data_IF_322592259838
#
_entry.id   IF_322592259838
#
_cell.length_a   1.000
_cell.length_b   1.000
_cell.length_c   1.000
_cell.angle_alpha   90.00
_cell.angle_beta   90.00
_cell.angle_gamma   90.00
#
_symmetry.space_group_name_H-M   'P 1'
#
loop_
_entity.id
_entity.type
_entity.pdbx_description
1 polymer ?
#
# COMPACT_ATOMS: atom_id res chain seq x y z
N UNK A 1 19.97 -27.48 -51.14
CA UNK A 1 19.58 -27.05 -50.62
C UNK A 1 19.83 -26.41 -49.07
N UNK A 2 20.52 -25.10 -48.94
CA UNK A 2 21.33 -24.76 -48.42
C UNK A 2 21.01 -23.28 -47.60
N UNK A 3 19.92 -22.06 -48.78
CA UNK A 3 18.91 -20.97 -48.02
C UNK A 3 17.74 -21.15 -47.32
N UNK A 4 17.46 -22.31 -47.47
CA UNK A 4 15.99 -22.83 -46.70
C UNK A 4 16.40 -23.00 -45.34
N UNK A 5 17.32 -24.19 -45.06
CA UNK A 5 17.40 -24.26 -44.09
C UNK A 5 18.26 -23.05 -42.82
N UNK A 6 18.71 -22.13 -43.31
CA UNK A 6 19.62 -20.83 -42.75
C UNK A 6 18.53 -20.04 -42.46
N UNK A 7 17.40 -19.97 -43.34
CA UNK A 7 16.15 -19.20 -42.61
C UNK A 7 15.50 -19.65 -41.67
N UNK A 8 15.01 -20.93 -41.66
CA UNK A 8 14.13 -21.71 -40.69
C UNK A 8 15.41 -21.77 -39.24
N UNK A 9 16.37 -21.97 -38.92
CA UNK A 9 17.28 -21.63 -38.07
C UNK A 9 17.39 -20.45 -37.69
N UNK A 10 17.05 -19.19 -38.44
CA UNK A 10 16.92 -18.00 -37.98
C UNK A 10 15.78 -17.42 -37.17
N UNK A 11 14.61 -18.36 -38.28
CA UNK A 11 13.56 -17.99 -37.69
C UNK A 11 13.05 -18.67 -35.98
N UNK A 12 13.60 -20.01 -36.28
CA UNK A 12 13.78 -20.94 -34.79
C UNK A 12 14.09 -19.91 -33.46
N UNK A 13 15.26 -19.55 -33.67
CA UNK A 13 16.34 -18.70 -32.89
C UNK A 13 15.85 -17.16 -32.55
N UNK A 14 14.88 -16.74 -33.48
CA UNK A 14 14.35 -15.37 -33.08
C UNK A 14 13.06 -15.70 -32.45
N UNK A 15 11.90 -16.72 -32.85
CA UNK A 15 11.29 -17.75 -31.96
C UNK A 15 11.67 -17.50 -30.17
N UNK A 16 12.58 -18.49 -30.32
CA UNK A 16 13.13 -18.53 -28.72
C UNK A 16 13.97 -17.41 -28.06
N UNK A 17 13.83 -16.47 -28.48
CA UNK A 17 14.78 -14.93 -28.05
C UNK A 17 13.29 -14.27 -27.48
N UNK A 18 12.84 -14.63 -28.26
CA UNK A 18 11.10 -13.98 -28.28
C UNK A 18 10.27 -14.43 -27.07
N UNK A 19 10.59 -16.14 -26.86
CA UNK A 19 9.62 -16.61 -25.90
C UNK A 19 10.81 -16.54 -24.16
N UNK A 20 11.96 -16.52 -24.58
CA UNK A 20 12.59 -15.78 -23.40
C UNK A 20 12.37 -14.92 -23.12
N UNK A 21 12.42 -13.85 -23.58
CA UNK A 21 12.23 -12.46 -23.73
C UNK A 21 10.67 -12.09 -22.86
N UNK A 22 9.65 -13.03 -23.52
CA UNK A 22 8.20 -12.96 -23.01
C UNK A 22 8.52 -13.46 -21.28
N UNK A 23 8.94 -14.80 -21.65
CA UNK A 23 9.30 -15.41 -19.98
C UNK A 23 10.00 -14.09 -19.15
N UNK A 24 11.21 -13.46 -19.33
CA UNK A 24 11.59 -12.66 -18.56
C UNK A 24 10.84 -11.57 -18.51
N UNK A 25 9.68 -11.15 -19.30
CA UNK A 25 8.95 -10.26 -18.90
C UNK A 25 7.80 -10.72 -18.25
N UNK A 26 7.47 -11.38 -18.34
CA UNK A 26 6.55 -12.02 -17.00
C UNK A 26 6.86 -12.28 -15.64
N UNK A 27 8.00 -12.83 -15.80
CA UNK A 27 8.62 -12.94 -14.36
C UNK A 27 9.32 -11.35 -13.73
N UNK A 28 9.39 -10.57 -14.41
CA UNK A 28 9.71 -9.16 -14.62
C UNK A 28 8.56 -8.94 -13.55
N UNK A 29 7.35 -8.65 -14.42
CA UNK A 29 6.13 -8.31 -13.91
C UNK A 29 5.44 -8.89 -12.80
N UNK A 30 6.10 -10.23 -12.05
CA UNK A 30 5.66 -10.59 -11.39
C UNK A 30 6.48 -10.10 -10.00
N UNK A 31 7.65 -9.84 -10.55
CA UNK A 31 8.83 -10.06 -9.30
C UNK A 31 8.49 -8.30 -8.81
N UNK A 32 7.92 -8.38 -7.36
CA UNK A 32 8.15 -6.80 -6.43
C UNK A 32 9.89 -5.98 -6.83
N UNK A 33 9.05 -4.97 -7.25
CA UNK A 33 10.66 -4.21 -7.62
C UNK A 33 11.27 -3.77 -6.36
N UNK A 34 10.85 -3.74 -4.50
CA UNK A 34 11.30 -3.96 -3.87
C UNK A 34 11.63 -4.30 -2.52
N UNK A 35 12.70 -4.56 -2.05
CA UNK A 35 12.08 -5.83 -0.49
C UNK A 35 11.42 -4.83 0.15
N UNK A 36 10.38 -5.35 0.79
CA UNK A 36 9.41 -4.48 1.36
C UNK A 36 10.20 -4.68 2.63
N UNK A 37 9.88 -3.11 3.28
CA UNK A 37 11.04 -3.15 4.32
C UNK A 37 9.91 -2.57 5.76
N UNK A 38 10.19 -2.74 6.49
CA UNK A 38 9.08 -1.75 7.48
C UNK A 38 10.73 -0.40 8.38
N UNK A 39 11.52 -0.21 7.06
CA UNK A 39 12.22 0.82 7.44
C UNK A 39 11.30 2.59 7.39
N UNK A 40 11.53 3.32 7.55
CA UNK A 40 10.46 4.27 7.60
C UNK A 40 11.08 5.58 8.10
N UNK A 41 11.02 6.63 7.09
CA UNK A 41 11.71 7.74 7.79
C UNK A 41 10.29 8.44 8.61
N UNK A 42 10.94 9.11 9.88
CA UNK A 42 10.50 9.93 10.77
C UNK A 42 9.39 11.07 10.57
N UNK A 43 8.05 10.99 10.48
CA UNK A 43 7.00 12.19 9.73
C UNK A 43 7.05 13.24 11.02
N UNK A 44 7.65 14.07 10.01
CA UNK A 44 7.19 15.53 11.79
C UNK A 44 6.24 16.01 11.20
N UNK A 45 4.69 15.56 11.67
CA UNK A 45 3.53 15.77 11.94
C UNK A 45 3.17 17.51 12.85
N UNK A 46 4.44 17.46 13.14
CA UNK A 46 4.66 18.62 14.12
C UNK A 46 4.95 20.29 13.18
N UNK A 47 5.76 19.44 12.09
CA UNK A 47 6.40 20.60 11.34
C UNK A 47 5.18 21.00 10.14
N UNK A 48 4.28 19.96 9.78
CA UNK A 48 3.50 19.75 8.80
C UNK A 48 2.14 20.74 9.15
N UNK A 49 2.06 20.61 10.76
CA UNK A 49 1.27 21.47 11.52
C UNK A 49 1.30 23.13 11.46
N UNK A 50 3.01 23.43 11.51
CA UNK A 50 3.05 24.81 12.07
C UNK A 50 2.99 25.20 10.37
N UNK A 51 3.34 24.37 8.87
CA UNK A 51 3.43 24.94 8.08
C UNK A 51 1.95 25.20 7.47
N UNK A 52 0.86 24.84 8.08
CA UNK A 52 -0.74 25.23 7.88
C UNK A 52 -0.99 26.32 8.50
N UNK A 53 -1.05 26.29 9.55
CA UNK A 53 -0.69 27.90 10.49
C UNK A 53 -0.14 28.81 9.79
N UNK A 54 1.16 28.52 9.59
CA UNK A 54 2.13 29.72 8.08
C UNK A 54 1.12 30.18 7.04
N UNK A 55 0.92 28.95 6.36
CA UNK A 55 -0.14 29.16 5.37
C UNK A 55 -1.20 29.52 5.10
N UNK A 56 -2.08 30.01 6.27
CA UNK A 56 -3.48 29.94 6.41
C UNK A 56 -4.59 28.64 6.04
N UNK A 57 -3.61 27.97 5.94
CA UNK A 57 -4.97 26.66 4.94
C UNK A 57 -4.81 25.69 5.61
N UNK A 58 -6.16 25.60 6.70
CA UNK A 58 -6.74 24.32 7.68
C UNK A 58 -6.92 23.43 6.49
N UNK A 59 -5.96 22.90 5.94
CA UNK A 59 -5.65 21.53 4.97
C UNK A 59 -4.31 20.80 5.04
N UNK A 60 -4.58 19.66 5.50
CA UNK A 60 -3.42 18.98 5.72
C UNK A 60 -3.41 18.09 4.57
N UNK A 61 -2.40 17.59 3.94
CA UNK A 61 -2.09 17.05 2.46
C UNK A 61 -0.97 16.45 3.13
N UNK A 62 -1.20 14.34 3.25
CA UNK A 62 -0.84 13.04 3.24
C UNK A 62 -0.25 12.99 2.25
N UNK A 63 1.00 12.50 1.45
CA UNK A 63 1.50 12.28 0.47
C UNK A 63 1.21 10.87 0.46
N UNK A 64 0.99 9.46 -0.66
CA UNK A 64 1.11 8.62 -0.80
C UNK A 64 2.99 7.78 0.52
N UNK A 65 3.82 8.46 -0.20
CA UNK A 65 5.01 8.44 1.17
C UNK A 65 4.79 8.83 2.66
N UNK A 66 4.17 9.65 2.89
CA UNK A 66 3.68 10.02 4.03
C UNK A 66 2.48 8.93 5.11
N UNK A 67 1.80 8.68 3.94
CA UNK A 67 0.98 7.31 4.69
C UNK A 67 1.73 6.25 4.77
N UNK A 68 2.46 5.66 3.94
CA UNK A 68 3.53 4.20 3.79
C UNK A 68 4.50 4.85 4.98
N UNK A 69 5.06 5.74 5.19
CA UNK A 69 5.88 5.81 6.29
C UNK A 69 5.30 6.10 7.65
N UNK A 70 4.07 6.43 8.43
CA UNK A 70 3.23 6.26 9.12
C UNK A 70 2.90 4.95 9.47
N UNK A 71 2.45 4.16 8.22
CA UNK A 71 1.75 2.59 8.07
C UNK A 71 3.23 1.58 8.50
N UNK A 72 4.36 1.60 7.90
CA UNK A 72 5.84 1.23 8.55
C UNK A 72 6.10 1.61 9.89
N UNK A 73 5.79 2.70 10.81
CA UNK A 73 6.34 3.16 11.75
C UNK A 73 5.31 2.19 12.38
N UNK A 74 3.61 2.24 12.39
CA UNK A 74 3.14 1.40 13.29
C UNK A 74 2.73 0.27 13.31
N UNK A 75 3.59 -0.20 12.15
CA UNK A 75 3.52 -1.64 11.84
C UNK A 75 5.14 -2.42 12.74
N UNK A 76 6.20 -1.28 11.96
CA UNK A 76 7.48 -1.74 13.25
C UNK A 76 7.47 -1.46 14.63
N UNK A 77 6.21 -0.82 15.18
CA UNK A 77 6.23 -0.47 16.66
C UNK A 77 5.27 -2.01 17.42
N UNK A 78 5.02 -2.84 16.50
CA UNK A 78 3.83 -4.01 16.75
C UNK A 78 4.02 -4.99 15.10
N UNK A 79 5.34 -5.96 14.77
CA UNK A 79 5.21 -6.62 13.89
C UNK A 79 4.38 -7.93 13.87
N UNK A 80 4.00 -8.18 14.93
CA UNK A 80 3.56 -9.56 15.66
C UNK A 80 2.33 -9.18 15.70
N UNK A 81 1.55 -9.61 13.99
CA UNK A 81 0.03 -9.03 14.05
C UNK A 81 -0.61 -10.79 14.75
N UNK A 82 -0.41 -11.93 14.76
CA UNK A 82 -0.69 -12.76 15.16
C UNK A 82 0.08 -13.57 15.79
N UNK A 83 0.22 -14.54 16.41
CA UNK A 83 1.44 -15.68 17.02
C UNK A 83 1.76 -16.09 15.98
N UNK A 84 0.93 -16.59 15.10
CA UNK A 84 1.98 -17.70 13.40
C UNK A 84 2.51 -16.17 12.66
N UNK A 85 1.88 -14.81 12.85
CA UNK A 85 2.22 -14.30 11.39
C UNK A 85 3.25 -12.67 11.80
N UNK A 86 4.18 -13.02 11.53
CA UNK A 86 5.20 -11.75 11.88
C UNK A 86 5.21 -10.84 10.49
N UNK A 87 5.03 -9.10 10.42
CA UNK A 87 5.14 -8.62 9.49
C UNK A 87 6.88 -8.54 9.53
N UNK A 88 7.29 -8.55 8.33
CA UNK A 88 8.92 -7.98 7.96
C UNK A 88 8.91 -6.53 7.06
N UNK A 89 7.73 -6.49 6.08
CA UNK A 89 7.70 -5.00 5.21
C UNK A 89 6.28 -4.78 4.83
N UNK A 90 5.85 -4.07 4.68
CA UNK A 90 4.60 -3.69 4.04
C UNK A 90 4.68 -2.17 3.24
N UNK A 91 4.03 -2.14 2.18
CA UNK A 91 3.96 -1.15 1.16
C UNK A 91 2.47 -0.89 0.43
N UNK A 92 2.01 0.47 1.22
CA UNK A 92 0.79 0.92 0.54
C UNK A 92 1.17 2.01 -0.24
N UNK A 93 -0.44 1.46 -1.61
CA UNK A 93 -0.43 2.44 -2.81
C UNK A 93 -1.46 2.69 -2.93
N UNK A 94 -1.96 4.16 -2.66
CA UNK A 94 -3.29 4.97 -3.08
C UNK A 94 -3.81 5.31 -3.87
N UNK A 95 -4.99 4.80 -4.64
CA UNK A 95 -5.29 5.51 -5.75
C UNK A 95 -6.40 6.14 -5.44
N UNK A 96 -6.70 6.97 -5.68
CA UNK A 96 -8.04 7.67 -4.73
C UNK A 96 -8.73 6.86 -3.79
N UNK A 97 -10.49 6.48 -3.68
CA UNK A 97 -10.72 5.49 -1.89
C UNK A 97 -9.86 4.49 -2.68
N UNK A 98 -9.08 4.31 -3.70
CA UNK A 98 -8.54 2.24 -3.74
C UNK A 98 -7.49 2.57 -2.85
N UNK A 99 -7.17 1.76 -1.44
CA UNK A 99 -6.01 1.58 -0.64
C UNK A 99 -5.52 -0.06 -1.62
N UNK A 100 -4.27 -0.16 -1.16
CA UNK A 100 -3.40 -1.49 -1.55
C UNK A 100 -2.79 -1.62 -0.84
N UNK A 101 -2.36 -2.54 -0.02
CA UNK A 101 -1.83 -2.96 0.96
C UNK A 101 -0.85 -4.67 0.66
N UNK A 102 0.39 -4.40 0.37
CA UNK A 102 1.13 -5.30 0.04
C UNK A 102 2.01 -5.47 1.28
N UNK A 103 2.23 -7.06 1.79
CA UNK A 103 2.46 -6.70 3.00
C UNK A 103 3.47 -8.14 2.99
N UNK A 104 4.74 -8.15 2.86
CA UNK A 104 5.61 -9.09 3.48
C UNK A 104 5.64 -10.05 4.98
N UNK A 105 5.44 -10.73 5.08
CA UNK A 105 6.33 -12.08 6.44
C UNK A 105 6.53 -12.98 6.69
N UNK A 106 6.80 -13.47 7.96
CA UNK A 106 7.34 -15.08 8.03
C UNK A 106 6.09 -15.66 8.88
N UNK A 107 5.35 -16.66 8.44
CA UNK A 107 4.10 -17.68 8.83
C UNK A 107 5.55 -18.56 9.61
N UNK A 108 5.08 -18.27 11.14
CA UNK A 108 5.29 -19.57 12.41
C UNK A 108 7.09 -19.43 12.24
N UNK A 109 7.51 -18.08 12.03
CA UNK A 109 8.95 -17.52 11.11
C UNK A 109 10.03 -18.79 10.85
N UNK A 110 8.91 -19.52 9.69
CA UNK A 110 9.65 -20.70 9.01
C UNK A 110 9.22 -20.30 7.50
N UNK A 111 7.78 -19.89 6.56
CA UNK A 111 8.05 -19.42 5.83
C UNK A 111 7.19 -18.05 5.53
N UNK A 112 7.71 -17.79 3.84
CA UNK A 112 7.79 -16.25 3.27
C UNK A 112 6.59 -16.43 3.13
N UNK A 113 5.41 -15.22 3.63
CA UNK A 113 3.65 -15.27 3.30
C UNK A 113 3.87 -13.50 2.87
N UNK A 114 3.51 -13.80 1.36
CA UNK A 114 3.10 -12.63 0.71
C UNK A 114 1.69 -12.12 0.88
N UNK A 115 1.17 -10.90 1.81
CA UNK A 115 -0.60 -11.12 1.78
C UNK A 115 -0.78 -9.72 0.60
N UNK A 116 -1.26 -9.48 -0.43
CA UNK A 116 -1.66 -8.57 -0.40
C UNK A 116 -3.53 -8.16 -0.46
N UNK A 117 -3.69 -6.95 0.00
CA UNK A 117 -5.16 -6.46 0.89
C UNK A 117 -5.88 -5.76 -0.43
N UNK A 118 -6.77 -5.07 -0.87
CA UNK A 118 -7.43 -3.98 -1.33
C UNK A 118 -8.41 -3.56 -0.67
N UNK A 119 -8.39 -2.64 0.15
CA UNK A 119 -9.68 -2.10 0.63
C UNK A 119 -9.77 -0.80 -0.46
N UNK A 120 -11.45 -0.79 0.06
CA UNK A 120 -12.10 0.91 -0.44
C UNK A 120 -11.82 1.68 1.11
N UNK A 121 -11.51 2.67 0.95
CA UNK A 121 -11.82 4.05 1.96
C UNK A 121 -12.09 4.79 1.61
N UNK A 122 -12.94 4.95 2.81
CA UNK A 122 -14.54 6.14 2.81
C UNK A 122 -14.45 6.42 4.30
N UNK A 123 -14.51 8.03 4.18
CA UNK A 123 -14.44 9.35 5.28
C UNK A 123 -16.06 9.03 5.83
N UNK A 124 -16.19 8.67 7.07
CA UNK A 124 -17.55 8.82 7.39
C UNK A 124 -17.00 9.29 8.97
N UNK A 125 -17.39 10.44 8.87
CA UNK A 125 -17.53 10.93 10.18
C UNK A 125 -17.94 10.64 11.68
N UNK A 126 -16.74 10.24 12.63
CA UNK A 126 -15.42 11.15 12.74
C UNK A 126 -14.05 10.10 12.14
N UNK A 127 -14.73 8.85 11.75
CA UNK A 127 -14.09 7.98 10.78
C UNK A 127 -13.61 7.74 9.84
N UNK A 128 -12.07 6.89 9.64
CA UNK A 128 -11.61 6.41 8.24
C UNK A 128 -12.36 5.05 8.25
N UNK A 129 -13.66 4.46 7.34
CA UNK A 129 -13.73 3.22 7.05
C UNK A 129 -12.96 2.77 6.22
N UNK A 130 -12.31 1.57 6.15
CA UNK A 130 -11.39 0.77 5.37
C UNK A 130 -12.20 -0.37 4.93
N UNK A 131 -13.01 -0.12 3.96
CA UNK A 131 -14.11 -1.70 3.14
C UNK A 131 -13.26 -2.55 2.91
N UNK A 132 -13.50 -3.89 3.20
CA UNK A 132 -12.27 -4.89 2.54
C UNK A 132 -12.77 -4.82 0.78
N UNK A 133 -12.21 -5.41 0.27
CA UNK A 133 -12.27 -5.48 -1.61
C UNK A 133 -12.13 -6.93 -1.92
N UNK A 134 -10.72 -7.20 -1.71
CA UNK A 134 -10.18 -8.15 -1.84
C UNK A 134 -8.55 -8.53 -1.53
N UNK A 135 -8.88 -10.04 -0.88
CA UNK A 135 -7.09 -10.49 -0.41
C UNK A 135 -6.55 -11.81 -1.21
N UNK A 136 -5.44 -11.14 -1.46
CA UNK A 136 -4.40 -12.30 -1.73
C UNK A 136 -3.59 -13.11 -1.09
N UNK A 137 -2.89 -14.35 -0.72
CA UNK A 137 -2.37 -14.93 -0.03
C UNK A 137 -1.08 -15.44 -1.17
N UNK A 138 0.32 -15.19 -1.64
CA UNK A 138 0.94 -15.57 -2.35
C UNK A 138 0.13 -15.84 -3.89
N UNK A 139 -0.71 -14.79 -4.09
CA UNK A 139 -2.00 -14.33 -5.70
C UNK A 139 -2.50 -15.26 -5.65
N UNK A 140 -2.88 -16.40 -4.24
CA UNK A 140 -3.98 -17.29 -4.62
C UNK A 140 -5.32 -16.21 -4.00
N UNK A 141 -6.67 -15.85 -4.79
CA UNK A 141 -8.05 -15.73 -3.99
C UNK A 141 -8.16 -15.50 -3.00
N UNK A 142 -8.16 -15.60 -1.57
CA UNK A 142 -8.59 -15.87 -0.32
C UNK A 142 -10.58 -15.19 -0.63
N UNK A 143 -11.40 -16.34 0.05
CA UNK A 143 -12.46 -16.13 0.15
C UNK A 143 -12.94 -15.07 0.46
N UNK A 144 -14.09 -14.29 0.15
CA UNK A 144 -14.93 -13.11 0.46
C UNK A 144 -14.89 -13.24 2.02
N UNK A 145 -15.05 -12.30 2.93
CA UNK A 145 -15.33 -12.29 4.18
C UNK A 145 -13.77 -12.58 5.63
N UNK A 146 -12.64 -13.24 4.35
CA UNK A 146 -11.61 -13.40 5.09
C UNK A 146 -11.07 -12.15 5.86
N UNK A 147 -11.36 -10.93 5.66
CA UNK A 147 -11.18 -9.49 5.85
C UNK A 147 -12.35 -8.77 6.30
N UNK A 148 -12.07 -8.35 7.50
CA UNK A 148 -12.98 -7.28 8.03
C UNK A 148 -12.87 -6.06 7.84
N UNK A 149 -14.24 -5.29 8.01
CA UNK A 149 -13.67 -3.94 7.89
C UNK A 149 -13.02 -2.88 9.43
N UNK A 150 -12.29 -2.46 8.58
CA UNK A 150 -11.37 -1.61 9.43
C UNK A 150 -11.68 -0.15 9.86
N UNK A 151 -12.32 0.24 11.38
CA UNK A 151 -12.51 1.45 11.92
C UNK A 151 -11.17 1.98 12.40
N UNK A 152 -11.42 3.05 11.73
CA UNK A 152 -9.78 3.88 12.17
C UNK A 152 -10.49 5.32 13.15
N UNK A 153 -10.32 5.38 14.17
CA UNK A 153 -11.38 6.63 14.73
C UNK A 153 -9.83 7.43 14.65
N UNK A 154 -10.32 8.34 13.96
CA UNK A 154 -8.91 9.68 13.65
C UNK A 154 -9.28 10.65 14.69
N UNK A 155 -10.88 10.83 14.72
CA UNK A 155 -11.34 11.98 15.42
C UNK A 155 -10.93 11.81 16.62
N UNK A 156 -10.50 10.69 17.42
CA UNK A 156 -10.71 10.43 18.75
C UNK A 156 -9.38 10.93 19.27
N UNK A 157 -8.22 10.53 17.97
CA UNK A 157 -6.99 11.03 18.57
C UNK A 157 -6.38 12.55 18.44
N UNK A 158 -7.33 13.32 17.72
CA UNK A 158 -7.19 14.82 17.59
C UNK A 158 -7.99 15.46 19.51
N UNK A 159 -6.74 16.21 19.44
CA UNK A 159 -7.14 17.47 20.21
C UNK A 159 -8.87 17.59 20.63
N UNK A 160 -9.14 17.74 21.85
CA UNK A 160 -10.84 18.54 21.80
C UNK A 160 -11.01 19.94 21.13
N UNK A 161 -10.44 20.42 20.99
CA UNK A 161 -10.12 21.58 20.45
C UNK A 161 -10.28 21.81 18.42
N UNK A 162 -9.80 20.59 17.71
CA UNK A 162 -10.00 20.42 16.43
C UNK A 162 -10.59 19.34 16.33
N UNK A 163 -11.05 19.43 14.87
CA UNK A 163 -11.98 18.31 14.50
C UNK A 163 -11.64 18.30 13.46
N UNK A 164 -12.00 16.93 12.38
CA UNK A 164 -11.80 16.70 11.03
C UNK A 164 -12.94 17.31 10.47
N UNK A 165 -12.75 18.32 8.90
CA UNK A 165 -14.17 18.95 8.77
C UNK A 165 -14.18 17.89 7.60
N UNK A 166 -12.97 17.48 6.59
CA UNK A 166 -13.56 16.50 5.56
C UNK A 166 -12.26 15.98 5.33
N UNK A 167 -12.61 14.94 4.54
CA UNK A 167 -11.57 13.67 3.45
C UNK A 167 -11.74 13.46 2.54
N UNK A 168 -11.10 14.31 1.70
CA UNK A 168 -10.49 13.72 0.39
C UNK A 168 -9.82 13.25 -0.24
N UNK A 169 -9.68 11.96 -0.78
CA UNK A 169 -8.79 11.09 -1.74
C UNK A 169 -8.47 11.58 -3.08
N UNK A 170 -7.01 12.03 -3.05
CA UNK A 170 -6.45 12.36 -4.61
C UNK A 170 -5.42 11.35 -4.56
N UNK A 171 -5.50 11.94 -6.44
CA UNK A 171 -4.25 11.31 -6.76
C UNK A 171 -2.46 11.58 -6.27
N UNK A 172 -2.39 10.59 -5.66
CA UNK A 172 -1.08 10.69 -4.81
C UNK A 172 -1.26 10.76 -3.49
N UNK A 173 -2.32 10.81 -2.58
CA UNK A 173 -2.40 11.52 -1.53
C UNK A 173 -3.83 11.80 -1.20
N UNK A 174 -3.96 12.18 0.44
CA UNK A 174 -5.23 12.32 1.19
C UNK A 174 -5.26 13.82 1.37
N UNK A 175 -6.25 14.68 1.49
CA UNK A 175 -5.93 15.79 1.69
C UNK A 175 -7.16 15.98 3.08
N UNK A 176 -6.94 16.62 3.91
CA UNK A 176 -7.37 16.34 5.53
C UNK A 176 -7.94 18.15 5.68
N UNK A 177 -9.24 18.51 5.84
CA UNK A 177 -9.80 19.42 5.95
C UNK A 177 -9.85 19.38 7.71
N UNK A 178 -9.25 20.24 8.48
CA UNK A 178 -9.32 20.77 9.49
C UNK A 178 -10.39 21.79 10.02
N UNK A 179 -11.19 21.94 11.07
CA UNK A 179 -12.21 22.50 11.56
C UNK A 179 -11.86 22.97 12.94
N UNK A 180 -11.44 23.94 13.60
CA UNK A 180 -11.94 24.40 15.05
C UNK A 180 -13.64 24.00 15.55
N UNK A 181 -13.36 23.13 16.88
CA UNK A 181 -14.58 22.89 17.44
C UNK A 181 -14.74 23.72 18.40
N UNK A 182 -15.40 24.65 18.20
CA UNK A 182 -15.57 26.19 18.87
C UNK A 182 -17.28 26.05 19.78
#
# INVERSE_FOLDING_TARGET
MGKVAKGFIGLLVALLVLAAAGAAAAVWYIRPQQELTLAHEPIDLAAKGLEMVQSGKAELFLSGQDINNLARERLSAQPQVTPEFRIEGAQLTLQGQRLTADIAGRYRDLLDAGVQAEYRLEWRDPDLVATPLSAKLRGIALPAGTLEPIVIPVGSQLPSVVGIRSVEFRDGGVAVALQLRL
#
